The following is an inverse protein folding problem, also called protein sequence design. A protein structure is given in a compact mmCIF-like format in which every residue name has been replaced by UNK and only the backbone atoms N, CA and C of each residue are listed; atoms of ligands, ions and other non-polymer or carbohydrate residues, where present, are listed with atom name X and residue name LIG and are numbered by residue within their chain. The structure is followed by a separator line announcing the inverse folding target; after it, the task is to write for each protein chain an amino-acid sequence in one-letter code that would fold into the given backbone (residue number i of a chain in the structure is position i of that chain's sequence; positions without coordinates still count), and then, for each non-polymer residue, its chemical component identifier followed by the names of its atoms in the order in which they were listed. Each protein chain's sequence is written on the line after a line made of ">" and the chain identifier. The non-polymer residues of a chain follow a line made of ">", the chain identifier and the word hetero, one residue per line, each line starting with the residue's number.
data_IF_679079636605
#
_entry.id   IF_679079636605
#
_cell.length_a   1.000
_cell.length_b   1.000
_cell.length_c   1.000
_cell.angle_alpha   90.00
_cell.angle_beta   90.00
_cell.angle_gamma   90.00
#
_symmetry.space_group_name_H-M   'P 1'
#
loop_
_entity.id
_entity.type
_entity.pdbx_description
1 polymer ?
#
# COMPACT_ATOMS: atom_id res chain seq x y z
N UNK A 1 -2.08 -6.26 6.82
CA UNK A 1 -0.94 -7.14 5.96
C UNK A 1 0.25 -7.17 6.78
N UNK A 2 0.68 -6.67 7.80
CA UNK A 2 1.34 -6.68 8.84
C UNK A 2 1.40 -8.59 9.21
N UNK A 3 0.45 -8.48 9.58
CA UNK A 3 0.14 -9.88 10.31
C UNK A 3 0.18 -10.79 9.33
N UNK A 4 -0.52 -10.99 7.90
CA UNK A 4 0.13 -11.78 7.23
C UNK A 4 1.73 -12.32 6.61
N UNK A 5 2.35 -10.72 6.65
CA UNK A 5 3.89 -11.24 6.86
C UNK A 5 4.36 -11.88 7.87
N UNK A 6 3.74 -11.80 9.28
CA UNK A 6 3.88 -12.63 10.96
C UNK A 6 3.98 -13.94 10.06
N UNK A 7 3.17 -13.99 9.52
CA UNK A 7 2.71 -15.64 8.61
C UNK A 7 3.50 -16.12 7.58
N UNK A 8 4.18 -15.15 7.33
CA UNK A 8 4.97 -16.18 5.93
C UNK A 8 4.26 -15.83 4.81
N UNK A 9 2.89 -15.27 4.79
CA UNK A 9 1.91 -15.22 4.13
C UNK A 9 2.04 -13.79 2.90
N UNK A 10 2.31 -14.19 1.45
CA UNK A 10 2.15 -13.35 0.53
C UNK A 10 0.27 -13.86 -0.19
N UNK A 11 -0.16 -12.22 -0.25
CA UNK A 11 -1.17 -11.81 -0.80
C UNK A 11 -1.10 -12.39 -2.17
N UNK A 12 -0.54 -11.52 -3.35
CA UNK A 12 0.29 -11.43 -4.51
C UNK A 12 -1.27 -11.51 -5.40
N UNK A 13 -2.33 -10.64 -4.94
CA UNK A 13 -2.95 -9.32 -5.53
C UNK A 13 -3.84 -8.06 -4.82
N UNK A 14 -2.69 -7.46 -3.68
CA UNK A 14 -3.56 -6.77 -2.72
C UNK A 14 -3.95 -5.46 -3.32
N UNK A 15 -5.08 -5.43 -3.60
CA UNK A 15 -6.13 -4.11 -4.36
C UNK A 15 -6.66 -3.59 -3.45
N UNK A 16 -7.51 -2.98 -3.72
CA UNK A 16 -8.57 -1.79 -2.89
C UNK A 16 -9.93 -2.75 -3.29
N UNK A 17 -10.19 -3.30 -4.69
CA UNK A 17 -11.25 -4.20 -4.81
C UNK A 17 -11.03 -5.12 -3.77
N UNK A 18 -9.65 -6.04 -3.43
CA UNK A 18 -10.09 -7.10 -2.64
C UNK A 18 -10.26 -6.78 -1.14
N UNK A 19 -10.43 -5.53 -0.71
CA UNK A 19 -10.20 -4.51 0.28
C UNK A 19 -12.21 -4.33 1.32
N UNK A 20 -12.73 -5.47 1.89
CA UNK A 20 -13.93 -5.66 2.11
C UNK A 20 -14.39 -4.33 3.70
N UNK A 21 -15.08 -3.45 3.60
CA UNK A 21 -15.35 -2.91 4.66
C UNK A 21 -17.03 -2.67 5.36
N UNK A 22 -16.77 -3.69 6.78
CA UNK A 22 -17.78 -3.79 7.55
C UNK A 22 -18.92 -2.91 8.10
N UNK A 23 -19.94 -3.05 8.36
CA UNK A 23 -20.88 -2.25 8.99
C UNK A 23 -20.33 -1.31 9.67
N UNK A 24 -19.11 -1.36 10.63
CA UNK A 24 -18.53 -0.28 11.70
C UNK A 24 -17.57 0.09 11.17
N UNK A 25 -17.24 0.39 9.55
CA UNK A 25 -16.20 0.60 9.02
C UNK A 25 -14.76 0.41 8.98
N UNK A 26 -14.73 -0.79 9.42
CA UNK A 26 -13.18 -1.57 9.16
C UNK A 26 -13.34 -2.38 8.25
N UNK A 27 -12.30 -2.23 7.69
CA UNK A 27 -11.58 -2.76 6.87
C UNK A 27 -10.59 -4.40 6.66
N UNK A 28 -10.78 -4.75 5.88
CA UNK A 28 -10.50 -6.60 6.35
C UNK A 28 -10.63 -6.79 4.49
N UNK A 29 -9.28 -7.51 4.95
CA UNK A 29 -8.54 -7.95 3.75
C UNK A 29 -9.02 -9.54 2.86
N UNK A 30 -9.47 -9.60 1.97
CA UNK A 30 -10.28 -10.85 0.99
C UNK A 30 -9.34 -11.33 -0.29
N UNK A 31 -10.07 -12.30 -0.68
CA UNK A 31 -9.86 -12.68 -1.90
C UNK A 31 -8.46 -13.58 -1.92
N UNK A 32 -7.68 -14.27 -1.53
CA UNK A 32 -6.82 -15.10 -1.10
C UNK A 32 -6.56 -16.13 -1.82
N UNK A 33 -7.58 -16.18 -3.09
CA UNK A 33 -7.01 -17.14 -4.38
C UNK A 33 -5.93 -17.78 -4.94
N UNK A 34 -5.02 -16.40 -5.14
CA UNK A 34 -3.86 -15.91 -5.75
C UNK A 34 -2.47 -16.06 -4.30
N UNK A 35 -3.06 -16.11 -3.51
CA UNK A 35 -2.22 -16.09 -1.42
C UNK A 35 -1.18 -17.27 -1.76
N UNK A 36 0.36 -17.32 -0.72
CA UNK A 36 0.90 -18.75 -0.79
C UNK A 36 1.66 -17.86 0.01
N UNK A 37 2.67 -19.08 0.73
CA UNK A 37 3.24 -19.08 1.94
C UNK A 37 4.51 -18.75 1.06
N UNK A 38 5.66 -18.24 1.96
CA UNK A 38 7.10 -17.90 1.37
C UNK A 38 7.93 -19.16 2.18
N UNK A 39 8.56 -19.22 1.38
CA UNK A 39 10.13 -19.72 2.13
C UNK A 39 10.57 -18.97 3.72
N UNK A 40 11.64 -19.71 4.48
CA UNK A 40 12.21 -19.21 5.88
C UNK A 40 13.08 -18.08 4.98
N UNK A 41 13.69 -18.12 4.05
CA UNK A 41 14.70 -17.09 3.59
C UNK A 41 13.26 -15.92 2.93
N UNK A 42 11.92 -15.81 2.98
CA UNK A 42 11.23 -14.79 2.59
C UNK A 42 11.04 -14.20 1.02
N UNK A 43 11.80 -15.36 0.78
CA UNK A 43 11.24 -15.85 -1.27
C UNK A 43 10.49 -16.41 -1.47
N UNK A 44 9.27 -16.13 -2.69
CA UNK A 44 8.40 -17.51 -3.55
C UNK A 44 8.60 -17.12 -5.03
N UNK A 45 9.64 -18.15 -5.70
CA UNK A 45 9.94 -18.18 -7.41
C UNK A 45 8.59 -18.86 -7.80
N UNK A 46 7.95 -18.35 -8.60
CA UNK A 46 6.94 -19.19 -9.50
C UNK A 46 7.67 -19.63 -10.82
N UNK A 47 7.34 -21.01 -10.76
CA UNK A 47 8.12 -21.97 -11.91
C UNK A 47 6.86 -22.23 -13.19
N UNK A 48 5.24 -21.36 -13.04
CA UNK A 48 4.50 -21.56 -13.50
C UNK A 48 3.99 -20.13 -14.32
N UNK A 49 3.52 -20.42 -15.42
CA UNK A 49 3.36 -19.47 -16.44
C UNK A 49 1.69 -19.34 -16.52
N UNK A 50 0.97 -18.91 -15.30
CA UNK A 50 -0.23 -18.27 -15.01
C UNK A 50 -0.14 -16.44 -15.38
N UNK A 51 -1.65 -16.20 -15.65
CA UNK A 51 -1.90 -15.11 -15.24
C UNK A 51 -1.65 -14.38 -14.30
N UNK A 52 -1.02 -13.41 -14.15
CA UNK A 52 -0.77 -12.64 -12.82
C UNK A 52 -1.70 -10.70 -12.56
N UNK A 53 -1.65 -10.32 -12.07
CA UNK A 53 -2.52 -9.28 -11.94
C UNK A 53 -1.28 -8.20 -11.46
N UNK A 54 -0.88 -8.05 -13.06
CA UNK A 54 0.34 -7.11 -13.61
C UNK A 54 0.47 -5.87 -13.28
N UNK A 55 -0.96 -5.05 -13.38
CA UNK A 55 -1.16 -3.91 -13.07
C UNK A 55 -0.84 -3.83 -11.44
N UNK A 56 -0.83 -4.77 -10.64
CA UNK A 56 -0.24 -4.68 -9.81
C UNK A 56 0.88 -5.03 -8.53
N UNK A 57 1.45 -5.38 -9.94
CA UNK A 57 2.72 -6.37 -9.63
C UNK A 57 3.99 -5.24 -9.70
N UNK A 58 4.75 -5.69 -8.53
CA UNK A 58 6.70 -4.63 -8.91
C UNK A 58 7.21 -5.55 -10.20
N UNK A 59 8.51 -4.78 -10.40
CA UNK A 59 9.26 -4.91 -11.59
C UNK A 59 10.05 -6.13 -11.11
N UNK A 60 10.35 -6.64 -9.71
CA UNK A 60 11.19 -7.96 -10.24
C UNK A 60 9.99 -9.10 -10.13
N UNK A 61 8.76 -8.86 -9.57
CA UNK A 61 7.60 -9.68 -10.26
C UNK A 61 7.45 -10.06 -11.30
N UNK A 62 7.59 -9.10 -12.23
CA UNK A 62 6.63 -9.24 -13.59
C UNK A 62 8.23 -9.58 -14.30
N UNK A 63 9.48 -9.26 -13.83
CA UNK A 63 10.54 -9.70 -14.92
C UNK A 63 11.47 -10.79 -14.43
N UNK A 64 11.31 -11.14 -13.11
CA UNK A 64 11.99 -12.29 -12.55
C UNK A 64 11.15 -13.51 -11.32
N UNK A 65 9.74 -12.90 -11.64
CA UNK A 65 8.87 -13.74 -10.99
C UNK A 65 9.16 -14.26 -9.67
N UNK A 66 10.09 -13.15 -9.21
CA UNK A 66 10.25 -13.03 -7.60
C UNK A 66 8.95 -12.28 -6.86
N UNK A 67 8.54 -12.96 -6.10
CA UNK A 67 7.51 -12.13 -4.93
C UNK A 67 8.46 -12.49 -3.43
N UNK A 68 7.76 -10.50 -3.20
CA UNK A 68 7.86 -10.80 -1.54
C UNK A 68 6.83 -10.07 -0.96
N UNK A 69 6.53 -9.57 0.71
CA UNK A 69 5.17 -8.94 0.93
C UNK A 69 5.63 -7.75 0.46
N UNK A 70 6.64 -7.43 -0.36
CA UNK A 70 6.55 -6.07 -0.73
C UNK A 70 6.77 -5.87 -2.51
N UNK A 71 5.94 -6.87 -2.79
CA UNK A 71 5.87 -6.69 -4.55
C UNK A 71 4.45 -6.57 -4.90
N UNK A 72 3.62 -5.78 -4.41
CA UNK A 72 2.27 -5.48 -4.54
C UNK A 72 2.53 -3.99 -4.49
N UNK A 73 1.94 -3.72 -6.37
CA UNK A 73 2.74 -1.95 -6.36
C UNK A 73 1.56 -1.43 -7.68
N UNK A 74 1.09 -0.61 -7.52
CA UNK A 74 -0.32 -0.09 -8.50
C UNK A 74 0.26 1.09 -9.82
N UNK A 75 0.31 0.38 -10.65
CA UNK A 75 0.00 1.44 -12.04
C UNK A 75 -1.53 1.22 -13.20
N UNK A 76 -2.64 1.66 -12.69
CA UNK A 76 -4.12 1.45 -13.47
C UNK A 76 -3.99 2.04 -14.92
N UNK A 77 -3.19 2.99 -15.12
CA UNK A 77 -3.44 3.71 -16.23
C UNK A 77 -2.64 2.77 -17.58
N UNK A 78 -1.69 1.74 -17.27
CA UNK A 78 -1.03 1.34 -18.22
C UNK A 78 -1.54 0.42 -19.13
N UNK A 79 -1.43 0.46 -20.25
CA UNK A 79 -2.24 -0.38 -21.29
C UNK A 79 -1.77 -1.53 -21.94
N UNK A 80 -0.24 -2.31 -21.40
CA UNK A 80 0.35 -3.39 -21.21
C UNK A 80 1.35 -3.64 -20.52
N UNK A 81 1.69 -4.57 -20.21
CA UNK A 81 2.52 -5.65 -19.40
C UNK A 81 4.15 -4.80 -19.92
N UNK A 82 4.23 -4.94 -21.28
CA UNK A 82 5.44 -4.46 -21.96
C UNK A 82 5.73 -2.82 -21.62
N UNK A 83 4.69 -2.18 -21.85
CA UNK A 83 5.13 -0.69 -21.37
C UNK A 83 4.89 -0.18 -20.10
N UNK A 84 4.26 -1.15 -19.30
CA UNK A 84 4.65 -1.03 -17.52
C UNK A 84 5.99 -1.16 -17.60
N UNK A 85 6.84 -2.22 -18.06
CA UNK A 85 8.42 -2.23 -18.00
C UNK A 85 8.86 -1.76 -18.14
N UNK A 86 8.88 -0.81 -19.47
CA UNK A 86 9.39 -0.26 -20.16
C UNK A 86 9.30 1.44 -19.05
N UNK A 87 8.44 1.76 -19.03
CA UNK A 87 8.48 3.06 -17.76
C UNK A 87 8.67 2.83 -16.72
N UNK A 88 8.61 1.59 -15.92
CA UNK A 88 8.93 1.27 -14.62
C UNK A 88 11.11 1.21 -14.70
N UNK A 89 11.46 0.96 -15.88
CA UNK A 89 12.94 0.55 -15.95
C UNK A 89 13.48 2.16 -16.68
N UNK A 90 12.65 3.42 -16.45
CA UNK A 90 13.10 4.84 -17.00
C UNK A 90 12.55 5.26 -15.73
N UNK A 91 12.87 4.31 -14.38
CA UNK A 91 12.24 5.09 -12.68
C UNK A 91 11.10 6.30 -12.72
N UNK A 92 10.03 5.42 -13.42
CA UNK A 92 8.69 5.85 -13.70
C UNK A 92 7.89 5.58 -12.48
N UNK A 93 7.04 6.60 -11.86
CA UNK A 93 5.81 6.27 -10.39
C UNK A 93 5.13 7.29 -10.99
N UNK A 94 3.93 6.84 -10.21
CA UNK A 94 2.75 7.24 -10.11
C UNK A 94 3.43 8.63 -9.40
N UNK A 95 2.25 9.91 -10.12
CA UNK A 95 2.51 11.02 -9.61
C UNK A 95 1.57 11.40 -8.10
N UNK A 96 1.71 12.53 -7.80
CA UNK A 96 0.68 12.67 -6.38
C UNK A 96 -0.52 12.64 -7.09
N UNK A 97 -1.83 11.70 -6.13
CA UNK A 97 -3.27 12.31 -6.16
C UNK A 97 -3.59 13.53 -6.01
N UNK A 98 -4.58 14.40 -6.65
CA UNK A 98 -4.90 16.07 -6.01
C UNK A 98 -5.02 16.07 -4.83
N UNK A 99 -6.01 15.09 -3.77
CA UNK A 99 -6.18 14.82 -2.83
C UNK A 99 -5.34 14.20 -1.50
N UNK A 100 -4.12 13.80 -2.03
CA UNK A 100 -2.82 12.98 -1.26
C UNK A 100 -2.21 14.29 -0.36
N UNK A 101 -2.13 14.30 0.58
CA UNK A 101 -0.90 15.02 1.41
C UNK A 101 0.57 14.55 1.09
N UNK A 102 1.33 15.63 0.96
CA UNK A 102 2.75 15.33 0.97
C UNK A 102 3.69 14.48 1.77
N UNK A 103 3.06 14.02 2.69
CA UNK A 103 3.45 13.42 4.13
C UNK A 103 3.05 11.99 3.96
N UNK A 104 1.91 11.75 3.36
CA UNK A 104 1.29 10.26 2.57
C UNK A 104 1.61 9.77 1.32
N UNK A 105 1.83 10.65 0.32
CA UNK A 105 2.54 10.60 -1.16
C UNK A 105 4.02 9.92 -0.69
N UNK A 106 4.66 10.51 0.47
CA UNK A 106 6.41 10.37 0.61
C UNK A 106 6.08 9.35 1.21
N UNK A 107 4.89 8.40 2.35
CA UNK A 107 5.57 6.99 2.42
C UNK A 107 4.62 5.81 1.15
N UNK A 108 4.09 6.05 0.39
CA UNK A 108 3.47 5.76 -0.85
C UNK A 108 4.71 5.42 -1.97
N UNK A 109 5.46 6.72 -1.85
CA UNK A 109 6.63 6.46 -2.72
C UNK A 109 7.59 6.00 -2.26
N UNK A 110 7.63 5.71 -0.98
CA UNK A 110 8.90 4.60 -0.36
C UNK A 110 8.41 3.38 -0.53
N UNK A 111 6.99 3.01 -0.63
CA UNK A 111 6.92 1.63 -1.05
C UNK A 111 7.37 1.18 -2.72
N UNK A 112 7.09 2.52 -3.06
CA UNK A 112 8.04 2.05 -4.74
C UNK A 112 9.25 2.00 -5.19
N UNK A 113 10.16 2.53 -4.11
CA UNK A 113 11.59 2.07 -4.32
C UNK A 113 11.88 0.89 -5.48
N UNK A 114 12.97 1.52 -6.34
CA UNK A 114 13.26 0.17 -6.91
C UNK A 114 13.79 -1.10 -6.55
N UNK A 115 14.67 -0.72 -5.45
CA UNK A 115 15.12 -1.63 -4.75
C UNK A 115 14.38 -2.39 -3.23
N UNK A 116 13.81 -3.82 -3.59
CA UNK A 116 13.32 -4.27 -2.18
C UNK A 116 13.68 -3.86 -1.44
N UNK A 117 14.83 -4.11 -1.04
CA UNK A 117 15.64 -4.32 0.35
C UNK A 117 15.03 -2.98 0.73
N UNK A 118 15.18 -1.24 0.03
CA UNK A 118 15.20 -0.09 0.36
C UNK A 118 13.29 0.24 1.05
N UNK A 119 12.67 -0.66 0.82
CA UNK A 119 11.48 -0.55 0.62
C UNK A 119 10.78 -0.76 1.98
N UNK A 120 10.00 -0.22 2.80
CA UNK A 120 9.63 -0.53 4.44
C UNK A 120 8.87 -1.79 4.86
N UNK A 121 9.35 -2.24 5.44
CA UNK A 121 7.97 -3.65 6.14
C UNK A 121 6.35 -2.62 6.23
N UNK A 122 5.76 -4.01 6.51
CA UNK A 122 4.85 -3.49 6.73
C UNK A 122 4.61 -3.03 8.49
N UNK A 123 5.32 -3.30 9.44
CA UNK A 123 5.51 -2.55 10.60
C UNK A 123 5.64 -0.95 10.60
N UNK A 124 6.29 -0.71 9.14
CA UNK A 124 7.12 0.31 9.82
C UNK A 124 6.16 1.29 8.80
N UNK A 125 5.14 1.08 7.79
CA UNK A 125 4.06 1.52 7.27
C UNK A 125 3.03 1.69 8.52
N UNK A 126 3.17 0.54 9.28
CA UNK A 126 1.82 0.95 10.07
C UNK A 126 2.24 1.89 11.06
N UNK A 127 3.39 1.87 11.96
CA UNK A 127 3.63 2.69 12.75
C UNK A 127 3.50 4.58 11.73
N UNK A 128 4.27 4.35 10.31
CA UNK A 128 4.01 5.63 9.85
C UNK A 128 2.22 6.17 9.50
N UNK A 129 1.56 5.21 9.48
CA UNK A 129 0.03 5.58 9.55
C UNK A 129 -0.57 6.08 11.02
N UNK A 130 -0.16 5.53 11.52
CA UNK A 130 -0.36 5.67 13.07
C UNK A 130 0.07 7.22 13.67
N UNK A 131 1.08 7.55 12.91
CA UNK A 131 1.37 8.55 13.78
C UNK A 131 1.09 9.29 12.73
N UNK A 132 0.65 9.72 11.04
CA UNK A 132 0.03 10.58 10.69
C UNK A 132 -1.73 10.93 10.48
N UNK A 133 -2.17 9.81 11.47
CA UNK A 133 -3.31 9.52 11.57
C UNK A 133 -3.64 10.51 12.94
N UNK A 134 -2.55 10.44 13.69
CA UNK A 134 -3.03 11.11 15.47
C UNK A 134 -2.71 12.55 15.02
N UNK A 135 -1.22 13.38 13.86
CA UNK A 135 -1.65 14.73 13.14
C UNK A 135 -2.70 14.88 13.32
N UNK A 136 -3.35 14.26 12.33
CA UNK A 136 -4.36 15.18 11.17
C UNK A 136 -5.37 14.84 12.56
N UNK A 137 -5.66 14.29 13.21
CA UNK A 137 -6.82 14.66 14.83
C UNK A 137 -6.24 15.60 15.37
N UNK A 138 -5.17 15.95 15.79
CA UNK A 138 -4.94 17.23 16.18
C UNK A 138 -5.35 18.48 15.22
N UNK A 139 -4.72 18.34 14.44
CA UNK A 139 -5.05 19.76 13.48
C UNK A 139 -6.78 19.62 13.43
N UNK A 140 -7.96 18.86 13.02
CA UNK A 140 -9.19 19.04 13.01
C UNK A 140 -9.74 19.65 14.33
N UNK A 141 -8.45 18.96 15.87
CA UNK A 141 -9.51 19.06 16.98
C UNK A 141 -9.47 20.48 17.47
N UNK A 142 -8.58 21.30 16.93
CA UNK A 142 -8.42 22.53 17.60
C UNK A 142 -9.31 23.93 16.35
N UNK A 143 -10.23 23.14 16.04
CA UNK A 143 -11.30 24.62 15.27
C UNK A 143 -12.24 24.24 15.73
N UNK A 144 -12.76 23.31 16.33
CA UNK A 144 -13.90 22.66 17.47
C UNK A 144 -14.61 22.95 18.77
N UNK A 145 -13.39 23.32 19.74
CA UNK A 145 -13.16 23.67 21.07
C UNK A 145 -13.13 25.20 21.01
N UNK A 146 -12.51 26.14 20.35
CA UNK A 146 -12.38 27.40 20.72
C UNK A 146 -13.89 28.13 20.13
N UNK A 147 -14.70 27.54 18.82
CA UNK A 147 -16.40 28.43 18.84
C UNK A 147 -17.02 28.14 19.81
N UNK A 148 -17.16 27.03 20.66
CA UNK A 148 -18.41 26.47 21.26
C UNK A 148 -18.09 27.32 23.18
N UNK A 149 -16.85 27.71 23.27
CA UNK A 149 -16.48 28.18 24.93
C UNK A 149 -16.81 29.88 24.83
N UNK A 150 -16.76 30.64 23.40
CA UNK A 150 -17.00 31.97 23.33
C UNK A 150 -18.75 32.38 23.55
N UNK A 151 -19.58 31.30 23.43
CA UNK A 151 -21.05 31.64 22.83
C UNK A 151 -21.80 31.47 24.06
N UNK A 152 -21.31 30.91 24.93
CA UNK A 152 -22.16 30.57 26.31
C UNK A 152 -22.01 31.76 27.50
N UNK A 153 -21.52 32.54 27.29
CA UNK A 153 -21.66 33.79 28.55
C UNK A 153 -22.63 35.30 28.08
N UNK A 154 -23.96 35.30 27.25
CA UNK A 154 -24.45 36.08 26.95
C UNK A 154 -25.75 36.25 27.07
N UNK A 155 -26.74 36.18 28.10
CA UNK A 155 -27.87 36.26 28.79
C UNK A 155 -28.35 35.35 29.37
#
# INVERSE_FOLDING_TARGET
>A
MQHLEERKCIHRDLAARNVFIDSSKVAKVGDFGLARNISDDGLYIKTSCVKIPWRWSSLESLRDRVYTSKSDLPYPDIESPLSLVSRLSTGYRMPRPHQCSEELYTLMSSCWIENPLMRPSFTDIVNQLEYLLREVKRTYINIMEDEITSRVDLK
#
